data_IF_086002698657
#
_entry.id   IF_086002698657
#
_cell.length_a   1.000
_cell.length_b   1.000
_cell.length_c   1.000
_cell.angle_alpha   90.00
_cell.angle_beta   90.00
_cell.angle_gamma   90.00
#
_symmetry.space_group_name_H-M   'P 1'
#
loop_
_entity.id
_entity.type
_entity.pdbx_description
1 polymer ?
#
# COMPACT_ATOMS: atom_id res chain seq x y z
N UNK A 1 4.76 7.67 -5.78
CA UNK A 1 3.00 7.02 -6.08
C UNK A 1 2.90 7.40 -8.12
N UNK A 2 2.71 6.28 -8.77
CA UNK A 2 3.18 7.07 -10.22
C UNK A 2 1.11 6.81 -10.36
N UNK A 3 0.49 7.32 -11.49
CA UNK A 3 -0.87 7.28 -11.49
C UNK A 3 -0.89 7.24 -13.44
N UNK A 4 -1.20 6.34 -14.07
CA UNK A 4 -1.58 6.24 -15.29
C UNK A 4 -3.04 6.75 -15.86
N UNK A 5 -3.80 6.52 -16.68
CA UNK A 5 -5.36 6.11 -17.06
C UNK A 5 -5.88 5.30 -16.75
N UNK A 6 -5.49 4.10 -16.05
CA UNK A 6 -6.35 3.23 -15.98
C UNK A 6 -5.55 2.35 -14.79
N UNK A 7 -4.61 2.81 -14.33
CA UNK A 7 -3.90 2.24 -13.07
C UNK A 7 -3.35 3.19 -12.21
N UNK A 8 -2.47 2.56 -11.05
CA UNK A 8 -2.17 3.40 -10.09
C UNK A 8 -0.85 2.10 -9.17
N UNK A 9 0.42 2.77 -9.48
CA UNK A 9 1.58 2.10 -8.62
C UNK A 9 1.82 2.79 -7.60
N UNK A 10 1.86 1.68 -6.35
CA UNK A 10 2.31 2.58 -4.80
C UNK A 10 3.49 1.86 -4.33
N UNK A 11 4.50 2.18 -4.08
CA UNK A 11 5.60 1.69 -3.20
C UNK A 11 5.40 2.45 -1.99
N UNK A 12 5.56 1.16 -1.02
CA UNK A 12 5.03 1.31 0.16
C UNK A 12 6.03 0.60 1.56
N UNK A 13 6.25 0.99 2.23
CA UNK A 13 6.69 0.97 3.55
C UNK A 13 5.56 0.38 4.42
N UNK A 14 5.61 -1.04 5.10
CA UNK A 14 4.34 -1.32 5.59
C UNK A 14 4.89 -2.36 6.96
N UNK A 15 4.28 -2.32 8.38
CA UNK A 15 4.58 -3.39 9.48
C UNK A 15 4.61 -4.36 8.72
N UNK A 16 5.60 -5.45 9.07
CA UNK A 16 5.05 -6.80 8.86
C UNK A 16 3.93 -7.76 9.36
N UNK A 17 3.45 -7.16 10.51
CA UNK A 17 1.80 -7.20 11.51
C UNK A 17 0.53 -6.89 10.41
N UNK A 18 0.74 -5.97 9.12
CA UNK A 18 -0.01 -5.62 8.56
C UNK A 18 -0.25 -6.26 7.37
N UNK A 19 -1.22 -7.12 6.74
CA UNK A 19 -1.17 -8.19 5.29
C UNK A 19 -1.44 -7.05 4.31
N UNK A 20 -0.52 -7.21 3.33
CA UNK A 20 -0.85 -6.76 1.99
C UNK A 20 -2.60 -6.65 1.40
N UNK A 21 -3.29 -7.87 2.07
CA UNK A 21 -4.82 -7.48 1.74
C UNK A 21 -5.16 -5.54 2.01
N UNK A 22 -5.35 -6.24 3.77
CA UNK A 22 -5.87 -5.38 4.74
C UNK A 22 -5.24 -3.80 4.38
N UNK A 23 -4.09 -3.74 4.04
CA UNK A 23 -3.64 -2.39 3.15
C UNK A 23 -4.02 -2.12 2.43
N UNK A 24 -4.50 -2.61 0.76
CA UNK A 24 -5.18 -2.48 0.06
C UNK A 24 -6.59 -2.07 0.01
N UNK A 25 -7.16 -2.98 1.08
CA UNK A 25 -8.60 -2.71 1.00
C UNK A 25 -8.67 -1.24 1.88
N UNK A 26 -8.15 -0.53 2.80
CA UNK A 26 -8.08 0.52 3.20
C UNK A 26 -7.66 1.45 2.04
N UNK A 27 -6.79 1.43 1.42
CA UNK A 27 -6.10 2.43 -0.03
C UNK A 27 -7.38 2.24 -0.57
N UNK A 28 -8.09 1.39 -0.91
CA UNK A 28 -8.80 1.33 -2.49
C UNK A 28 -10.47 1.71 -1.99
N UNK A 29 -10.32 1.46 -0.64
CA UNK A 29 -11.59 1.66 -0.10
C UNK A 29 -11.77 3.42 0.31
N UNK A 30 -10.77 3.48 0.94
CA UNK A 30 -10.45 5.28 1.29
C UNK A 30 -10.70 6.67 0.13
N UNK A 31 -9.34 6.50 -1.04
CA UNK A 31 -9.27 6.62 -2.11
C UNK A 31 -10.79 6.68 -2.93
N UNK A 32 -11.64 5.34 -3.25
CA UNK A 32 -12.99 5.39 -3.64
C UNK A 32 -13.79 6.32 -3.43
N UNK A 33 -13.88 6.01 -2.10
CA UNK A 33 -14.83 7.36 -1.39
C UNK A 33 -14.34 8.75 -1.63
N UNK A 34 -12.69 8.88 -1.06
CA UNK A 34 -13.11 10.38 -1.42
C UNK A 34 -12.36 11.05 -2.46
N UNK A 35 -12.39 10.93 -3.96
CA UNK A 35 -12.28 10.67 -5.57
C UNK A 35 -14.13 11.17 -5.41
N UNK A 36 -14.81 10.23 -5.29
CA UNK A 36 -16.07 10.43 -5.88
C UNK A 36 -16.89 11.53 -4.63
N UNK A 37 -16.19 12.38 -3.57
CA UNK A 37 -16.78 13.26 -2.75
C UNK A 37 -16.07 14.57 -3.72
N UNK A 38 -14.91 14.50 -4.14
CA UNK A 38 -14.37 15.65 -4.98
C UNK A 38 -14.51 15.33 -6.34
N UNK A 39 -15.01 14.56 -6.72
CA UNK A 39 -15.65 14.37 -8.24
C UNK A 39 -16.74 13.70 -8.55
N UNK A 40 -17.54 14.77 -8.50
CA UNK A 40 -19.13 13.85 -8.52
C UNK A 40 -19.70 13.01 -9.78
N UNK A 41 -18.62 13.55 -11.15
CA UNK A 41 -18.89 12.83 -12.21
C UNK A 41 -18.32 11.04 -12.23
N UNK A 42 -17.74 10.76 -10.85
CA UNK A 42 -17.63 9.21 -10.82
C UNK A 42 -18.30 8.39 -9.77
N UNK A 43 -19.44 8.92 -9.49
CA UNK A 43 -20.42 8.87 -9.21
C UNK A 43 -21.51 7.82 -10.02
N UNK A 44 -21.19 7.51 -11.50
CA UNK A 44 -21.94 6.45 -12.21
C UNK A 44 -20.97 5.12 -12.11
N UNK A 45 -19.83 5.27 -11.51
CA UNK A 45 -19.10 4.09 -11.75
C UNK A 45 -19.71 3.33 -10.50
N UNK A 46 -19.71 2.31 -10.83
CA UNK A 46 -20.34 1.17 -9.50
C UNK A 46 -19.35 0.58 -8.42
N UNK A 47 -18.07 0.59 -9.13
CA UNK A 47 -16.63 0.61 -8.25
C UNK A 47 -15.73 1.47 -8.80
N UNK A 48 -14.88 2.62 -8.41
CA UNK A 48 -13.84 3.07 -8.51
C UNK A 48 -12.45 2.46 -9.21
N UNK A 49 -12.42 1.25 -8.30
CA UNK A 49 -11.29 0.47 -8.28
C UNK A 49 -11.92 -1.17 -8.78
N UNK A 50 -11.17 -2.04 -9.67
CA UNK A 50 -11.82 -3.80 -9.91
C UNK A 50 -11.61 -4.36 -8.38
N UNK A 51 -11.51 -5.34 -8.16
CA UNK A 51 -11.66 -5.95 -7.15
C UNK A 51 -9.85 -6.76 -6.87
N UNK A 52 -9.20 -7.31 -7.89
CA UNK A 52 -7.60 -7.11 -7.83
C UNK A 52 -6.87 -6.24 -7.48
N UNK A 53 -5.37 -6.66 -7.21
CA UNK A 53 -4.52 -5.82 -7.03
C UNK A 53 -3.45 -6.52 -6.86
N UNK A 54 -2.52 -6.04 -7.51
CA UNK A 54 -1.04 -6.85 -7.42
C UNK A 54 0.18 -6.14 -6.33
N UNK A 55 0.99 -7.10 -6.01
CA UNK A 55 1.73 -6.68 -4.72
C UNK A 55 3.07 -7.81 -4.98
N UNK A 56 3.85 -6.52 -4.76
CA UNK A 56 5.26 -7.57 -5.11
C UNK A 56 6.56 -7.05 -3.89
N UNK A 57 6.81 -7.63 -3.11
CA UNK A 57 8.39 -7.23 -2.20
C UNK A 57 9.53 -6.55 -3.31
N UNK A 58 9.74 -5.04 -2.71
CA UNK A 58 10.66 -4.61 -3.27
C UNK A 58 12.18 -4.76 -2.68
N UNK A 59 13.08 -5.43 -3.37
CA UNK A 59 14.46 -5.92 -3.05
C UNK A 59 14.92 -4.78 -2.93
N UNK A 60 15.23 -4.37 -1.56
CA UNK A 60 16.60 -3.46 -1.15
C UNK A 60 16.75 -3.47 0.57
N UNK A 61 16.93 -4.92 1.28
CA UNK A 61 17.14 -4.17 2.63
C UNK A 61 19.00 -4.77 2.23
N UNK A 62 19.28 -3.61 2.95
CA UNK A 62 21.25 -3.72 2.62
C UNK A 62 21.54 -4.41 4.24
N UNK A 63 22.56 -5.26 3.78
CA UNK A 63 23.08 -6.20 4.84
C UNK A 63 23.30 -5.49 6.34
N UNK A 64 23.19 -3.89 6.41
CA UNK A 64 23.41 -2.99 7.37
C UNK A 64 22.48 -2.66 8.05
N UNK A 65 20.97 -2.88 7.57
CA UNK A 65 19.55 -2.91 8.21
C UNK A 65 19.47 -3.98 8.78
N UNK A 66 19.54 -5.25 8.03
CA UNK A 66 19.61 -6.68 8.83
C UNK A 66 20.51 -6.46 10.01
N UNK A 67 22.03 -6.32 10.19
CA UNK A 67 22.60 -5.84 10.94
C UNK A 67 21.90 -5.34 12.48
N UNK A 68 21.48 -3.91 11.85
CA UNK A 68 20.98 -2.81 13.34
C UNK A 68 19.95 -3.72 13.18
N UNK A 69 19.28 -4.18 13.36
CA UNK A 69 17.98 -5.17 13.88
C UNK A 69 18.11 -6.35 14.49
N UNK A 70 18.86 -6.70 13.70
CA UNK A 70 20.05 -7.91 14.81
C UNK A 70 20.55 -7.28 16.67
N UNK A 71 20.77 -5.93 16.22
CA UNK A 71 21.62 -5.70 17.35
C UNK A 71 20.76 -5.20 18.29
N UNK A 72 19.65 -4.03 17.69
CA UNK A 72 18.48 -3.73 18.54
C UNK A 72 17.51 -4.84 19.38
N UNK A 73 17.65 -6.02 19.09
CA UNK A 73 16.82 -7.06 19.56
C UNK A 73 17.61 -7.54 20.96
N UNK A 74 19.04 -7.96 20.74
CA UNK A 74 20.10 -8.31 22.23
C UNK A 74 19.70 -7.21 23.04
N UNK A 75 19.44 -6.11 23.05
CA UNK A 75 19.35 -5.10 24.45
C UNK A 75 18.09 -5.20 24.98
N UNK A 76 17.42 -5.76 24.44
CA UNK A 76 15.81 -5.81 24.96
C UNK A 76 15.34 -7.11 26.29
N UNK A 77 16.82 -8.00 26.20
CA UNK A 77 17.12 -8.93 27.22
C UNK A 77 17.53 -8.25 28.30
#
# INVERSE_FOLDING_TARGET
>A
MECDKDHTHLFLHALPTLSPADIMAKIKGVTSKKLREEFPHLQHLPSLWTRSYFVSTAGHVSSETIKRYVEQQKTRG
#
